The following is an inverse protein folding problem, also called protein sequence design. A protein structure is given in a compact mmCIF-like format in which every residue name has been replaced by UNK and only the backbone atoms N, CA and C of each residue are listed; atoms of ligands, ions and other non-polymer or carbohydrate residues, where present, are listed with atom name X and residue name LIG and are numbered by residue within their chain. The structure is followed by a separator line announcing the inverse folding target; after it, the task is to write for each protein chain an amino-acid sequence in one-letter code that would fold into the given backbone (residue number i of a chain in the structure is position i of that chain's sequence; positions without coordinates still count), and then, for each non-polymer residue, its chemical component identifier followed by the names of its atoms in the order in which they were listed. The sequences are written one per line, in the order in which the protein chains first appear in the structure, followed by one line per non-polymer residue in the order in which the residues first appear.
data_IF_963766435122
#
_entry.id   IF_963766435122
#
_cell.length_a   1.000
_cell.length_b   1.000
_cell.length_c   1.000
_cell.angle_alpha   90.00
_cell.angle_beta   90.00
_cell.angle_gamma   90.00
#
_symmetry.space_group_name_H-M   'P 1'
#
loop_
_entity.id
_entity.type
_entity.pdbx_description
1 polymer ?
#
# COMPACT_ATOMS: atom_id res chain seq x y z
N UNK A 1 -65.21 -18.88 -6.64
CA UNK A 1 -64.47 -19.82 -7.07
C UNK A 1 -63.04 -20.72 -6.79
N UNK A 2 -62.88 -21.54 -6.02
CA UNK A 2 -61.79 -22.28 -5.54
C UNK A 2 -61.24 -22.63 -6.54
N UNK A 3 -59.76 -23.07 -6.69
CA UNK A 3 -59.04 -24.05 -6.89
C UNK A 3 -57.72 -23.80 -6.58
N UNK A 4 -57.46 -24.62 -5.52
CA UNK A 4 -56.03 -25.30 -4.66
C UNK A 4 -55.12 -25.71 -5.74
N UNK A 5 -53.75 -26.34 -5.99
CA UNK A 5 -52.87 -27.15 -5.67
C UNK A 5 -51.68 -26.49 -5.49
N UNK A 6 -51.01 -26.92 -4.37
CA UNK A 6 -49.68 -26.67 -4.20
C UNK A 6 -49.00 -27.95 -4.10
N UNK A 7 -47.72 -27.94 -4.64
CA UNK A 7 -46.88 -29.10 -4.75
C UNK A 7 -46.05 -29.29 -3.78
N UNK A 8 -45.33 -30.79 -3.79
CA UNK A 8 -44.61 -30.42 -2.36
C UNK A 8 -42.47 -30.53 -2.81
N UNK A 9 -42.12 -30.26 -1.67
CA UNK A 9 -40.99 -29.41 -1.48
C UNK A 9 -40.14 -30.63 -2.37
N UNK A 10 -38.95 -30.11 -2.76
CA UNK A 10 -37.88 -30.93 -3.42
C UNK A 10 -36.47 -31.33 -2.34
N UNK A 11 -36.16 -31.92 -1.65
CA UNK A 11 -35.14 -32.84 -0.89
C UNK A 11 -33.91 -32.34 -1.99
N UNK A 12 -32.51 -32.10 -1.36
CA UNK A 12 -31.30 -32.02 -2.05
C UNK A 12 -30.47 -33.32 -2.22
N UNK A 13 -29.99 -33.99 -2.97
CA UNK A 13 -29.43 -35.52 -2.96
C UNK A 13 -27.94 -35.31 -2.29
N UNK A 14 -28.54 -36.41 -0.83
CA UNK A 14 -27.13 -37.73 -0.33
C UNK A 14 -26.42 -38.15 -1.23
N UNK A 15 -25.29 -37.50 -1.04
CA UNK A 15 -24.28 -38.75 -1.98
C UNK A 15 -23.95 -39.72 -1.36
N UNK A 16 -24.23 -41.08 -1.55
CA UNK A 16 -23.79 -42.69 -1.22
C UNK A 16 -22.03 -42.64 -1.24
N UNK A 17 -21.83 -43.84 -0.07
CA UNK A 17 -20.71 -44.20 -0.13
C UNK A 17 -20.21 -45.27 -1.36
N UNK A 18 -19.41 -45.82 -1.70
CA UNK A 18 -19.33 -46.95 -2.40
C UNK A 18 -18.92 -48.32 -1.39
N UNK A 19 -18.78 -49.41 -1.92
CA UNK A 19 -19.15 -51.04 -0.79
C UNK A 19 -17.49 -51.29 -0.97
N UNK A 20 -17.19 -51.73 0.56
CA UNK A 20 -15.75 -52.46 0.38
C UNK A 20 -16.69 -54.60 -0.44
N UNK A 21 -15.39 -54.87 -0.73
CA UNK A 21 -15.16 -55.79 -1.77
C UNK A 21 -13.78 -56.80 -0.90
N UNK A 22 -13.64 -57.73 0.01
CA UNK A 22 -13.02 -58.54 0.28
C UNK A 22 -12.33 -59.33 -1.05
N UNK A 23 -10.56 -58.65 -0.97
CA UNK A 23 -10.19 -60.23 -1.48
C UNK A 23 -8.63 -60.56 -0.52
N UNK A 24 -8.53 -61.66 0.00
CA UNK A 24 -7.88 -62.83 0.35
C UNK A 24 -5.90 -62.48 0.69
N UNK A 25 -5.77 -62.43 2.03
CA UNK A 25 -4.20 -62.67 2.03
C UNK A 25 -3.09 -63.91 1.19
N UNK A 26 -1.86 -63.17 0.97
CA UNK A 26 -1.74 -63.79 0.93
C UNK A 26 0.61 -63.24 1.67
N UNK A 27 0.70 -63.87 2.39
CA UNK A 27 1.73 -63.31 3.60
C UNK A 27 2.80 -63.76 3.14
N UNK A 28 4.04 -62.50 3.23
CA UNK A 28 5.52 -62.76 2.53
C UNK A 28 5.73 -61.36 3.64
N UNK A 29 6.52 -62.23 4.67
CA UNK A 29 7.22 -61.55 5.71
C UNK A 29 8.43 -60.47 4.93
N UNK A 30 8.76 -58.83 6.15
CA UNK A 30 10.14 -58.60 6.27
C UNK A 30 9.65 -57.29 7.00
N UNK A 31 10.30 -57.47 7.90
CA UNK A 31 11.41 -56.39 9.05
C UNK A 31 10.26 -54.98 9.33
N UNK A 32 10.04 -55.01 10.77
CA UNK A 32 9.17 -53.33 11.30
C UNK A 32 10.52 -52.59 10.88
N UNK A 33 10.13 -51.66 10.27
CA UNK A 33 10.88 -50.41 10.23
C UNK A 33 9.95 -48.89 10.57
N UNK A 34 10.00 -48.22 11.62
CA UNK A 34 9.24 -47.31 12.30
C UNK A 34 8.68 -46.28 11.45
N UNK A 35 7.50 -46.13 10.82
CA UNK A 35 7.00 -45.01 10.42
C UNK A 35 7.01 -43.99 11.40
N UNK A 36 7.51 -43.21 11.31
CA UNK A 36 7.34 -41.55 11.75
C UNK A 36 6.90 -40.38 10.69
N UNK A 37 5.85 -40.21 10.63
CA UNK A 37 5.34 -38.90 9.45
C UNK A 37 6.42 -37.94 9.23
N UNK A 38 7.14 -37.83 8.25
CA UNK A 38 8.25 -36.80 7.65
C UNK A 38 7.08 -35.80 6.86
N UNK A 39 6.90 -34.79 7.29
CA UNK A 39 6.91 -32.78 7.15
C UNK A 39 8.22 -33.31 6.60
N UNK A 40 7.72 -33.02 5.31
CA UNK A 40 8.98 -32.13 4.29
C UNK A 40 9.11 -30.95 4.28
N UNK A 41 9.92 -30.90 5.63
CA UNK A 41 10.94 -29.80 5.46
C UNK A 41 12.10 -29.65 4.64
N UNK A 42 12.53 -29.24 3.48
CA UNK A 42 13.64 -29.27 3.17
C UNK A 42 14.78 -28.81 3.89
N UNK A 43 15.40 -29.94 4.58
CA UNK A 43 16.67 -29.79 5.44
C UNK A 43 17.77 -30.68 4.56
N UNK A 44 18.34 -30.47 3.53
CA UNK A 44 19.50 -30.75 2.91
C UNK A 44 20.66 -31.73 4.41
N UNK A 45 20.75 -32.91 4.29
CA UNK A 45 21.37 -33.90 5.02
C UNK A 45 23.23 -33.20 4.40
N UNK A 46 23.99 -32.61 5.46
CA UNK A 46 25.11 -32.81 4.77
C UNK A 46 26.03 -33.51 5.40
N UNK A 47 27.12 -34.28 4.41
CA UNK A 47 27.65 -35.20 5.24
C UNK A 47 29.19 -34.49 5.45
N UNK A 48 29.62 -34.64 6.67
CA UNK A 48 31.35 -34.04 7.42
C UNK A 48 32.48 -34.93 6.49
N UNK A 49 33.67 -34.05 5.69
CA UNK A 49 34.68 -34.31 5.70
C UNK A 49 35.51 -33.41 6.06
N UNK A 50 36.14 -33.84 6.56
CA UNK A 50 36.91 -33.06 7.89
C UNK A 50 37.39 -31.95 7.33
N UNK A 51 37.58 -31.12 8.33
CA UNK A 51 38.60 -29.66 8.32
C UNK A 51 38.38 -28.57 7.54
N UNK A 52 37.75 -28.15 7.04
CA UNK A 52 37.30 -26.79 6.41
C UNK A 52 36.01 -26.46 7.42
N UNK A 53 35.79 -25.25 7.38
CA UNK A 53 34.93 -24.12 7.78
C UNK A 53 33.65 -24.30 7.05
N UNK A 54 32.86 -25.16 7.74
CA UNK A 54 31.03 -25.48 6.91
C UNK A 54 30.82 -23.64 6.59
N UNK A 55 31.25 -22.90 5.40
CA UNK A 55 30.40 -21.87 5.30
C UNK A 55 28.37 -21.91 5.15
N UNK A 56 28.42 -21.64 5.65
CA UNK A 56 26.69 -21.16 6.30
C UNK A 56 26.14 -21.13 5.49
N UNK A 57 24.69 -21.90 4.79
CA UNK A 57 23.87 -22.08 3.59
C UNK A 57 23.51 -20.43 3.83
N UNK A 58 23.51 -19.27 2.60
CA UNK A 58 23.04 -18.19 2.90
C UNK A 58 21.03 -18.28 3.05
N UNK A 59 20.62 -17.45 3.59
CA UNK A 59 19.04 -17.12 3.87
C UNK A 59 18.52 -16.71 2.63
N UNK A 60 17.72 -17.43 1.40
CA UNK A 60 17.29 -16.91 0.65
C UNK A 60 16.20 -16.47 0.58
N UNK A 61 15.80 -15.16 0.49
CA UNK A 61 14.75 -14.58 -0.22
C UNK A 61 14.00 -14.49 -1.33
N UNK A 62 13.50 -15.79 -1.80
CA UNK A 62 12.52 -16.08 -3.16
C UNK A 62 11.57 -15.56 -3.66
N UNK A 63 10.79 -14.49 -2.21
CA UNK A 63 9.36 -14.50 -2.34
C UNK A 63 9.00 -12.83 -3.04
N UNK A 64 8.83 -12.69 -4.68
CA UNK A 64 8.44 -11.50 -5.33
C UNK A 64 7.53 -10.53 -3.79
N UNK A 65 8.03 -9.53 -3.56
CA UNK A 65 7.77 -8.47 -2.22
C UNK A 65 7.72 -8.80 -1.03
N UNK A 66 8.68 -9.79 -1.11
CA UNK A 66 8.54 -10.46 0.24
C UNK A 66 9.74 -9.38 1.40
N UNK A 67 9.02 -9.63 3.10
CA UNK A 67 10.00 -8.50 3.46
C UNK A 67 10.27 -9.00 4.93
N UNK A 68 11.85 -9.19 5.24
CA UNK A 68 12.08 -9.56 5.99
C UNK A 68 12.45 -8.32 7.22
N UNK A 69 11.89 -8.76 8.47
CA UNK A 69 11.46 -7.54 9.15
C UNK A 69 12.19 -7.83 10.36
N UNK A 70 13.23 -7.34 11.14
CA UNK A 70 13.50 -7.00 12.97
C UNK A 70 13.80 -8.10 13.15
N UNK A 71 14.47 -9.11 12.74
CA UNK A 71 15.53 -10.52 12.68
C UNK A 71 16.63 -9.67 12.87
N UNK A 72 17.81 -11.01 13.21
CA UNK A 72 18.94 -10.98 13.78
C UNK A 72 19.33 -12.61 12.71
N UNK A 73 20.04 -12.02 11.61
CA UNK A 73 20.69 -13.16 10.80
C UNK A 73 22.15 -13.43 10.89
N UNK A 74 22.44 -14.24 11.18
CA UNK A 74 24.27 -14.72 11.62
C UNK A 74 24.61 -15.62 10.14
N UNK A 75 23.86 -15.45 9.17
CA UNK A 75 24.58 -15.99 7.94
C UNK A 75 24.35 -15.00 6.61
N UNK A 76 24.69 -15.47 5.70
CA UNK A 76 24.68 -14.85 4.51
C UNK A 76 23.23 -14.58 4.15
N UNK A 77 22.64 -13.31 3.42
CA UNK A 77 21.56 -13.28 2.81
C UNK A 77 21.44 -13.11 1.26
N UNK A 78 20.29 -14.27 1.00
CA UNK A 78 20.61 -13.77 -0.58
C UNK A 78 19.17 -13.11 -1.43
N UNK A 79 18.96 -12.44 -1.93
CA UNK A 79 18.15 -11.92 -2.38
C UNK A 79 17.66 -12.36 -3.85
N UNK A 80 16.47 -13.05 -3.83
CA UNK A 80 16.13 -13.78 -5.21
C UNK A 80 15.36 -13.50 -5.85
N UNK A 81 14.12 -12.65 -5.43
CA UNK A 81 13.04 -11.82 -6.20
C UNK A 81 12.95 -10.81 -5.96
N UNK A 82 11.70 -10.28 -7.08
CA UNK A 82 11.93 -8.65 -7.17
C UNK A 82 11.13 -8.26 -5.99
N UNK A 83 11.08 -6.90 -5.25
CA UNK A 83 10.52 -6.54 -4.57
C UNK A 83 10.95 -6.60 -3.30
N UNK A 84 12.43 -6.94 -2.60
CA UNK A 84 12.37 -8.02 -1.84
C UNK A 84 12.49 -6.71 -0.81
N UNK A 85 12.27 -6.28 0.75
CA UNK A 85 12.52 -5.66 1.66
C UNK A 85 13.16 -6.00 2.69
N UNK A 86 14.39 -5.28 3.03
CA UNK A 86 15.22 -5.98 4.28
C UNK A 86 14.60 -4.68 4.95
N UNK A 87 14.29 -4.93 6.37
CA UNK A 87 14.18 -3.46 7.19
C UNK A 87 14.32 -3.86 9.00
N UNK A 88 15.10 -3.31 8.85
CA UNK A 88 15.18 -3.05 10.52
C UNK A 88 16.50 -4.80 11.23
N UNK A 89 16.74 -5.01 10.15
CA UNK A 89 17.45 -6.20 10.49
C UNK A 89 18.50 -6.05 10.87
N UNK A 90 19.39 -7.60 11.71
CA UNK A 90 21.24 -7.39 11.96
C UNK A 90 21.45 -8.24 11.31
N UNK A 91 22.42 -8.21 10.61
CA UNK A 91 23.11 -8.93 9.63
C UNK A 91 24.53 -8.90 10.30
N UNK A 92 24.89 -10.47 10.93
CA UNK A 92 26.36 -10.84 11.35
C UNK A 92 26.91 -12.14 10.46
N UNK A 93 27.91 -11.57 9.61
CA UNK A 93 28.42 -12.65 8.77
C UNK A 93 29.56 -12.47 8.04
N UNK A 94 30.66 -13.83 7.68
CA UNK A 94 31.38 -13.42 6.96
C UNK A 94 31.23 -14.48 5.65
N UNK A 95 32.39 -14.60 4.69
CA UNK A 95 32.22 -15.30 3.90
C UNK A 95 32.54 -14.16 2.82
N UNK A 96 31.69 -14.35 1.48
CA UNK A 96 32.05 -13.33 0.16
C UNK A 96 31.33 -11.80 0.23
N UNK A 97 30.16 -11.94 0.88
CA UNK A 97 29.54 -10.84 1.25
C UNK A 97 28.26 -11.36 1.67
N UNK A 98 27.69 -10.29 2.52
CA UNK A 98 26.66 -10.22 3.75
C UNK A 98 24.96 -10.46 3.02
N UNK A 99 24.75 -9.37 2.04
CA UNK A 99 23.48 -9.59 1.58
C UNK A 99 24.17 -9.28 -0.01
N UNK A 100 23.55 -10.37 -0.74
CA UNK A 100 23.88 -10.53 -2.31
C UNK A 100 22.46 -10.10 -2.65
N UNK A 101 22.72 -9.23 -4.28
CA UNK A 101 21.75 -9.67 -4.72
C UNK A 101 21.49 -9.86 -6.04
N UNK A 102 20.71 -11.31 -6.80
CA UNK A 102 20.74 -12.12 -7.89
C UNK A 102 20.70 -11.35 -8.99
N UNK A 103 21.40 -11.42 -9.92
CA UNK A 103 21.20 -10.80 -11.55
C UNK A 103 19.97 -11.24 -11.60
N UNK A 104 19.51 -9.55 -12.09
CA UNK A 104 18.42 -9.72 -12.76
C UNK A 104 17.21 -9.25 -11.51
N UNK A 105 17.11 -9.56 -10.39
CA UNK A 105 16.47 -9.40 -9.22
C UNK A 105 16.36 -7.21 -9.29
N UNK A 106 15.24 -6.89 -8.97
CA UNK A 106 15.02 -5.31 -9.32
C UNK A 106 14.43 -5.25 -7.77
N UNK A 107 14.05 -3.79 -7.52
CA UNK A 107 13.58 -2.93 -6.46
C UNK A 107 13.55 -3.97 -5.22
N UNK A 108 15.09 -4.50 -4.94
CA UNK A 108 15.27 -4.60 -3.56
C UNK A 108 15.65 -3.20 -2.35
N UNK A 109 15.02 -3.26 -1.33
CA UNK A 109 15.39 -2.41 -0.67
C UNK A 109 15.55 -3.01 0.94
N UNK A 110 16.55 -1.99 1.25
CA UNK A 110 17.25 -2.24 2.51
C UNK A 110 17.28 -1.56 3.43
N UNK A 111 16.44 -1.43 4.52
CA UNK A 111 16.53 0.18 5.60
C UNK A 111 16.46 0.24 7.09
N UNK A 112 17.01 0.66 7.99
CA UNK A 112 17.03 0.49 9.06
C UNK A 112 17.86 -0.58 9.49
N UNK A 113 18.71 -1.11 9.00
CA UNK A 113 19.63 -2.15 8.69
C UNK A 113 20.68 -2.09 9.55
N UNK A 114 21.06 -3.08 10.35
CA UNK A 114 22.39 -3.30 10.57
C UNK A 114 23.63 -4.20 9.78
N UNK A 115 24.79 -4.30 9.66
CA UNK A 115 25.58 -5.34 8.72
C UNK A 115 26.71 -5.32 9.23
N UNK A 116 27.33 -6.34 10.13
CA UNK A 116 28.61 -6.45 10.51
C UNK A 116 29.33 -7.73 9.89
N UNK A 117 30.16 -7.37 8.98
CA UNK A 117 30.80 -8.33 8.60
C UNK A 117 32.03 -8.69 9.64
N UNK A 118 32.22 -9.98 9.39
CA UNK A 118 33.45 -10.88 10.75
C UNK A 118 34.65 -11.41 10.43
N UNK A 119 34.81 -10.81 8.94
CA UNK A 119 35.93 -11.24 7.91
C UNK A 119 36.23 -9.90 7.67
N UNK A 120 37.16 -9.56 7.51
CA UNK A 120 37.81 -8.05 6.50
C UNK A 120 37.88 -8.74 5.01
N UNK A 121 37.66 -10.10 4.96
CA UNK A 121 37.28 -9.98 3.16
C UNK A 121 36.05 -9.91 2.48
N UNK A 122 35.06 -9.96 3.40
CA UNK A 122 33.46 -9.83 3.12
C UNK A 122 33.19 -8.42 2.80
N UNK A 123 32.23 -8.40 1.25
CA UNK A 123 31.84 -7.30 1.34
C UNK A 123 30.20 -6.61 2.17
N UNK A 124 30.13 -5.63 2.07
CA UNK A 124 28.23 -5.53 2.68
C UNK A 124 27.33 -5.93 1.67
N UNK A 125 26.91 -5.11 0.68
CA UNK A 125 25.24 -5.55 0.04
C UNK A 125 26.22 -5.30 -1.70
N UNK A 126 26.41 -6.33 -2.36
CA UNK A 126 26.66 -6.48 -3.42
C UNK A 126 25.77 -6.99 -4.42
N UNK A 127 25.43 -6.75 -6.09
CA UNK A 127 26.22 -6.14 -6.36
C UNK A 127 26.11 -4.56 -6.74
N UNK A 128 24.64 -4.18 -6.96
CA UNK A 128 24.32 -2.86 -7.16
C UNK A 128 22.74 -3.30 -7.36
N UNK A 129 21.99 -2.34 -7.87
CA UNK A 129 20.43 -2.45 -8.36
C UNK A 129 19.47 -2.39 -7.25
N UNK A 130 19.52 -2.09 -6.11
CA UNK A 130 19.77 -2.10 -4.59
C UNK A 130 19.00 -0.48 -4.36
N UNK A 131 18.43 -0.15 -3.08
CA UNK A 131 18.00 0.79 -2.34
C UNK A 131 18.65 1.19 -0.99
N UNK A 132 19.94 1.33 -0.18
CA UNK A 132 19.68 1.44 0.79
C UNK A 132 19.72 2.92 2.22
N UNK A 133 18.53 2.66 2.44
CA UNK A 133 18.59 3.63 3.43
C UNK A 133 18.72 3.56 4.78
N UNK A 134 19.70 3.94 5.56
CA UNK A 134 19.87 4.59 6.95
C UNK A 134 20.88 2.73 7.60
N UNK A 135 21.47 2.43 6.35
CA UNK A 135 22.10 1.59 6.56
C UNK A 135 23.24 1.55 6.89
N UNK A 136 23.83 0.48 8.08
CA UNK A 136 24.89 0.82 9.10
C UNK A 136 25.78 -0.51 8.56
N UNK A 137 27.02 -0.36 8.12
CA UNK A 137 27.86 -1.38 7.60
C UNK A 137 29.16 -1.14 8.39
N UNK A 138 29.65 -2.53 9.31
CA UNK A 138 30.64 -2.47 10.29
C UNK A 138 31.62 -3.36 9.63
N UNK A 139 32.96 -3.47 9.64
CA UNK A 139 33.93 -4.31 9.44
C UNK A 139 34.13 -5.19 7.87
N UNK A 140 33.42 -4.88 7.19
CA UNK A 140 33.43 -4.83 6.06
C UNK A 140 34.53 -4.44 4.72
N UNK A 141 34.77 -4.98 3.84
CA UNK A 141 35.68 -4.49 3.08
C UNK A 141 34.92 -3.44 1.84
N UNK A 142 34.35 -3.73 1.25
CA UNK A 142 33.48 -2.80 1.16
C UNK A 142 31.62 -2.11 1.30
N UNK A 143 31.27 -1.74 1.65
CA UNK A 143 29.99 -0.79 2.52
C UNK A 143 29.18 -1.93 2.06
N UNK A 144 29.17 -1.25 0.05
CA UNK A 144 28.03 -1.14 -0.86
C UNK A 144 28.49 -0.74 -1.80
N UNK A 145 29.20 -2.30 -2.67
CA UNK A 145 29.60 -2.75 -4.20
C UNK A 145 28.60 -2.17 -5.06
N UNK A 146 28.85 -1.43 -5.98
CA UNK A 146 28.07 -1.13 -7.07
C UNK A 146 28.94 -0.95 -8.54
N UNK A 147 28.55 -0.84 -9.71
CA UNK A 147 28.93 -0.61 -10.54
C UNK A 147 28.17 0.51 -11.35
N UNK A 148 28.64 1.46 -12.41
CA UNK A 148 28.19 2.56 -13.28
C UNK A 148 26.81 1.57 -13.76
N UNK A 149 27.14 0.68 -14.63
CA UNK A 149 26.20 -0.38 -15.16
C UNK A 149 24.86 -0.62 -13.98
N UNK A 150 25.11 -0.84 -13.09
CA UNK A 150 24.02 -1.56 -11.83
C UNK A 150 24.06 -0.30 -10.63
N UNK A 151 24.22 0.61 -11.13
CA UNK A 151 24.07 1.34 -9.30
C UNK A 151 23.29 1.46 -8.59
N UNK A 152 24.28 1.48 -6.97
CA UNK A 152 22.87 1.19 -6.11
C UNK A 152 22.69 2.72 -5.59
N UNK A 153 21.17 2.83 -4.88
CA UNK A 153 20.78 3.99 -4.53
C UNK A 153 21.06 4.06 -2.83
N UNK A 154 22.23 4.79 -2.23
CA UNK A 154 22.86 4.65 -1.14
C UNK A 154 22.53 6.48 -0.45
N UNK A 155 21.35 6.35 0.65
CA UNK A 155 21.13 7.36 1.47
C UNK A 155 21.16 7.35 3.12
N UNK A 156 21.59 8.22 3.65
CA UNK A 156 22.03 8.59 5.47
C UNK A 156 22.79 7.23 5.22
N UNK A 157 23.27 6.30 4.69
CA UNK A 157 24.20 5.04 4.70
C UNK A 157 25.29 5.27 5.27
N UNK A 158 26.10 4.38 6.06
CA UNK A 158 27.58 4.43 6.85
C UNK A 158 28.24 3.20 6.75
N UNK A 159 29.83 4.00 6.38
CA UNK A 159 30.35 2.41 7.12
C UNK A 159 31.39 2.94 7.79
N UNK A 160 31.56 1.97 8.90
CA UNK A 160 32.45 2.17 9.91
C UNK A 160 32.29 3.28 10.92
N UNK A 161 30.94 3.62 10.84
CA UNK A 161 30.25 5.35 11.67
C UNK A 161 30.45 6.29 10.79
N UNK A 162 31.18 5.99 9.71
CA UNK A 162 31.40 7.51 9.02
C UNK A 162 30.28 7.13 7.77
N UNK A 163 29.67 8.68 7.49
CA UNK A 163 28.87 8.23 6.23
C UNK A 163 29.25 8.07 4.89
N UNK A 164 28.44 7.25 4.48
CA UNK A 164 28.83 6.64 2.88
C UNK A 164 29.21 7.42 1.80
N UNK A 165 29.84 8.12 1.04
CA UNK A 165 30.10 8.66 0.24
C UNK A 165 29.75 8.08 -1.72
N UNK A 166 29.01 7.54 -2.01
CA UNK A 166 28.20 6.29 -3.12
C UNK A 166 26.84 6.34 -3.18
N UNK A 167 26.42 7.06 -4.16
CA UNK A 167 25.48 7.59 -4.78
C UNK A 167 25.42 8.94 -5.53
N UNK A 168 24.71 8.87 -6.78
CA UNK A 168 25.37 10.04 -7.63
C UNK A 168 24.92 11.38 -6.64
N UNK A 169 26.17 11.98 -6.43
CA UNK A 169 25.38 13.33 -5.54
C UNK A 169 25.02 14.17 -6.47
N UNK A 170 23.91 14.65 -6.46
CA UNK A 170 23.06 15.26 -6.05
C UNK A 170 23.76 16.97 -5.66
N UNK A 171 23.65 17.96 -6.57
CA UNK A 171 24.20 19.08 -6.20
C UNK A 171 23.86 19.66 -4.65
N UNK A 172 25.05 19.71 -4.10
CA UNK A 172 25.05 20.27 -2.86
C UNK A 172 24.36 21.93 -1.97
N UNK A 173 23.22 22.16 -2.97
CA UNK A 173 22.80 23.28 -3.22
C UNK A 173 21.81 22.57 -1.56
N UNK A 174 22.18 23.47 -0.50
CA UNK A 174 21.21 23.32 0.61
C UNK A 174 19.83 23.86 -0.16
N UNK A 175 19.01 23.08 -0.93
CA UNK A 175 17.70 23.32 -1.08
C UNK A 175 17.22 23.24 0.19
N UNK A 176 16.58 24.59 0.80
CA UNK A 176 15.65 24.70 2.12
C UNK A 176 14.66 23.35 2.11
N UNK A 177 14.11 22.54 3.17
CA UNK A 177 13.08 21.63 2.89
C UNK A 177 12.26 23.17 2.60
N UNK A 178 11.17 22.42 1.60
CA UNK A 178 10.07 23.21 0.79
C UNK A 178 9.40 23.74 2.32
N UNK A 179 9.36 24.95 2.51
CA UNK A 179 8.31 25.58 4.02
C UNK A 179 7.57 24.56 3.96
N UNK A 180 6.99 23.65 5.11
CA UNK A 180 5.62 23.09 5.02
C UNK A 180 4.25 23.75 4.77
N UNK A 181 3.43 23.30 3.58
CA UNK A 181 2.94 24.14 2.79
C UNK A 181 1.96 24.92 4.10
N UNK A 182 2.15 25.92 4.25
CA UNK A 182 1.45 27.28 5.60
C UNK A 182 0.04 26.69 5.57
N UNK A 183 -0.36 26.05 4.20
CA UNK A 183 -1.70 25.95 4.31
C UNK A 183 -2.11 24.72 5.05
N UNK A 184 -1.43 23.35 4.99
CA UNK A 184 -1.11 22.11 5.18
C UNK A 184 -1.34 22.07 6.60
N UNK A 185 -0.76 23.57 7.46
CA UNK A 185 -0.19 22.86 8.94
C UNK A 185 -2.27 23.83 9.21
N UNK A 186 -2.47 24.97 8.37
CA UNK A 186 -3.19 25.86 8.74
C UNK A 186 -4.64 25.00 8.88
N UNK A 187 -4.90 24.18 7.98
CA UNK A 187 -6.06 23.17 6.92
C UNK A 187 -6.02 21.96 8.21
N UNK A 188 -5.22 21.64 8.93
CA UNK A 188 -5.21 20.74 10.20
C UNK A 188 -5.71 21.44 10.86
N UNK A 189 -5.58 22.48 11.17
CA UNK A 189 -5.61 23.72 12.48
C UNK A 189 -6.95 24.29 12.14
N UNK A 190 -7.70 24.02 10.98
CA UNK A 190 -9.25 25.07 10.65
C UNK A 190 -10.09 24.56 11.78
N UNK A 191 -10.49 25.38 12.32
CA UNK A 191 -11.70 25.08 13.41
C UNK A 191 -12.87 24.36 12.98
N UNK A 192 -13.34 23.65 13.82
CA UNK A 192 -14.11 22.65 13.88
C UNK A 192 -15.23 23.24 13.44
N UNK A 193 -15.91 22.90 11.91
CA UNK A 193 -17.27 23.55 11.70
C UNK A 193 -18.40 23.63 12.44
N UNK A 194 -19.48 24.72 12.57
CA UNK A 194 -20.18 25.14 13.77
C UNK A 194 -21.34 23.89 13.67
N UNK A 195 -21.89 23.45 14.69
CA UNK A 195 -22.84 23.01 15.13
C UNK A 195 -24.33 23.58 14.72
N UNK A 196 -25.30 23.08 13.65
CA UNK A 196 -26.48 23.26 14.15
C UNK A 196 -27.63 23.94 14.53
N UNK A 197 -27.53 25.24 12.89
CA UNK A 197 -28.34 25.91 12.61
C UNK A 197 -28.53 26.51 10.89
N UNK A 198 -27.74 25.55 9.74
CA UNK A 198 -27.87 26.36 9.08
C UNK A 198 -28.86 26.14 7.99
N UNK A 199 -28.91 26.44 6.92
CA UNK A 199 -29.80 25.59 5.63
C UNK A 199 -29.04 24.66 5.22
N UNK A 200 -29.42 23.46 4.49
CA UNK A 200 -28.88 22.56 3.74
C UNK A 200 -27.73 22.77 3.21
N UNK A 201 -26.28 22.12 3.71
CA UNK A 201 -25.54 22.31 2.55
C UNK A 201 -25.33 21.58 1.16
N UNK A 202 -25.23 23.08 0.41
CA UNK A 202 -25.71 22.62 -1.07
C UNK A 202 -24.27 21.79 -1.67
N UNK A 203 -24.58 20.81 -2.13
CA UNK A 203 -23.93 19.72 -2.80
C UNK A 203 -22.20 20.48 -3.51
N UNK A 204 -22.73 21.47 -3.59
CA UNK A 204 -21.29 22.57 -4.09
C UNK A 204 -20.58 22.83 -3.87
N UNK A 205 -20.68 22.37 -1.98
CA UNK A 205 -20.00 22.52 -1.18
C UNK A 205 -18.41 21.58 -0.67
N UNK A 206 -19.14 20.50 -1.35
CA UNK A 206 -17.60 19.70 -1.30
C UNK A 206 -16.76 19.65 -2.93
N UNK A 207 -15.85 19.35 -2.72
CA UNK A 207 -15.17 19.28 -4.59
C UNK A 207 -15.92 18.29 -5.57
N UNK A 208 -15.43 19.50 -6.37
CA UNK A 208 -16.61 18.12 -7.81
C UNK A 208 -15.49 18.98 -9.38
N UNK A 209 -16.27 18.32 -10.28
CA UNK A 209 -15.47 18.35 -11.55
C UNK A 209 -14.84 20.01 -12.09
N UNK A 210 -15.45 20.73 -10.94
CA UNK A 210 -15.16 22.60 -11.59
C UNK A 210 -14.18 23.21 -10.44
N UNK A 211 -14.13 21.89 -9.84
CA UNK A 211 -12.49 22.83 -8.87
C UNK A 211 -11.62 21.52 -8.77
N UNK A 212 -11.71 20.44 -9.01
CA UNK A 212 -10.75 20.04 -9.08
C UNK A 212 -9.80 19.10 -10.41
N UNK A 213 -8.89 18.26 -10.54
CA UNK A 213 -8.27 18.19 -10.99
C UNK A 213 -7.17 19.51 -11.50
N UNK A 214 -6.76 19.34 -12.95
CA UNK A 214 -6.38 20.24 -13.86
C UNK A 214 -6.82 21.60 -13.94
N UNK A 215 -6.52 22.35 -13.61
CA UNK A 215 -7.10 23.89 -13.39
C UNK A 215 -7.11 24.01 -15.04
N UNK A 216 -8.64 24.78 -15.57
CA UNK A 216 -8.95 25.38 -16.51
C UNK A 216 -8.18 26.28 -17.07
N UNK A 217 -7.86 26.14 -18.31
CA UNK A 217 -6.89 27.30 -19.41
C UNK A 217 -5.58 26.55 -18.82
N UNK A 218 -5.01 25.55 -17.87
CA UNK A 218 -3.34 25.17 -18.17
C UNK A 218 -3.25 24.53 -19.34
N UNK A 219 -2.21 25.31 -20.32
CA UNK A 219 -1.26 24.42 -21.51
C UNK A 219 -0.56 23.59 -20.70
N UNK A 220 -1.22 21.67 -20.85
CA UNK A 220 -0.15 20.60 -21.12
C UNK A 220 0.67 20.67 -22.25
N UNK A 221 2.08 19.90 -21.64
CA UNK A 221 3.09 19.27 -22.40
C UNK A 221 2.82 17.96 -22.27
N UNK A 222 2.62 16.99 -23.29
CA UNK A 222 2.54 16.08 -23.95
C UNK A 222 3.98 15.41 -22.82
N UNK A 223 3.99 13.84 -22.56
CA UNK A 223 5.18 12.69 -21.89
C UNK A 223 4.63 11.63 -21.75
N UNK A 224 5.02 10.58 -21.93
CA UNK A 224 5.30 9.60 -21.65
C UNK A 224 5.08 9.13 -20.22
N UNK A 225 5.45 7.87 -19.43
CA UNK A 225 5.61 7.47 -18.25
C UNK A 225 6.69 8.29 -17.66
N UNK A 226 6.73 8.30 -16.30
CA UNK A 226 7.83 9.14 -15.67
C UNK A 226 8.37 8.05 -14.56
N UNK A 227 9.96 8.41 -13.78
CA UNK A 227 10.43 8.07 -13.40
C UNK A 227 11.09 9.21 -12.26
N UNK A 228 10.32 9.63 -11.23
CA UNK A 228 10.56 10.47 -10.55
C UNK A 228 11.63 10.08 -9.74
N UNK A 229 12.97 10.26 -9.79
CA UNK A 229 13.95 9.81 -8.43
C UNK A 229 14.60 10.65 -8.17
N UNK A 230 14.39 12.38 -8.15
CA UNK A 230 15.08 13.00 -7.70
C UNK A 230 14.12 13.80 -6.61
N UNK A 231 15.35 14.02 -5.61
CA UNK A 231 14.83 14.72 -4.40
C UNK A 231 14.11 16.19 -4.66
N UNK A 232 13.01 16.60 -3.95
CA UNK A 232 12.89 17.87 -4.85
C UNK A 232 12.06 18.03 -6.28
N UNK A 233 12.08 16.71 -6.88
CA UNK A 233 12.03 16.94 -8.11
C UNK A 233 10.11 17.65 -8.13
N UNK A 234 10.02 18.78 -9.21
CA UNK A 234 8.80 18.86 -9.49
C UNK A 234 8.39 18.92 -11.10
N UNK A 235 7.53 17.89 -11.22
CA UNK A 235 6.72 18.01 -12.40
C UNK A 235 5.44 18.84 -12.63
N UNK A 236 5.17 19.42 -13.59
CA UNK A 236 3.63 20.15 -13.70
C UNK A 236 3.58 20.49 -15.67
N UNK A 237 2.13 20.69 -15.51
CA UNK A 237 1.77 21.28 -16.78
C UNK A 237 1.78 20.15 -17.63
N UNK A 238 1.96 18.84 -17.11
CA UNK A 238 1.76 17.64 -18.10
C UNK A 238 1.03 17.07 -18.45
N UNK A 239 0.54 16.19 -19.89
CA UNK A 239 -0.25 15.38 -20.07
C UNK A 239 0.47 14.23 -20.27
N UNK A 240 0.29 13.49 -19.44
CA UNK A 240 1.09 12.41 -19.13
C UNK A 240 0.58 10.94 -19.55
N UNK A 241 0.38 10.41 -20.95
CA UNK A 241 0.30 9.51 -21.18
C UNK A 241 1.06 7.96 -21.29
N UNK A 242 1.14 7.28 -19.37
CA UNK A 242 1.75 6.36 -19.42
C UNK A 242 1.40 6.60 -17.33
N UNK A 243 2.02 6.20 -16.66
CA UNK A 243 2.40 5.76 -15.10
C UNK A 243 3.18 6.38 -14.69
N UNK A 244 3.47 6.80 -13.18
CA UNK A 244 4.48 7.77 -12.65
C UNK A 244 5.11 6.81 -11.44
N UNK A 245 5.83 6.35 -11.70
CA UNK A 245 6.94 5.75 -10.23
C UNK A 245 7.61 7.01 -9.43
N UNK A 246 7.35 7.12 -8.14
CA UNK A 246 8.17 7.97 -7.18
C UNK A 246 9.35 7.38 -6.69
N UNK A 247 10.51 7.56 -6.50
CA UNK A 247 11.57 7.02 -5.72
C UNK A 247 11.96 7.88 -4.99
N UNK A 248 11.64 9.05 -4.58
CA UNK A 248 12.21 10.29 -3.92
C UNK A 248 11.73 11.37 -3.33
N UNK A 249 12.23 11.59 -2.33
CA UNK A 249 11.83 12.89 -1.32
C UNK A 249 11.30 13.91 -1.56
N UNK A 250 10.41 14.36 -1.14
CA UNK A 250 9.77 16.21 -1.64
C UNK A 250 9.70 16.48 -3.47
N UNK A 251 9.33 14.96 -3.85
CA UNK A 251 8.75 15.29 -5.02
C UNK A 251 6.89 15.81 -5.08
N UNK A 252 7.01 16.76 -6.29
CA UNK A 252 5.84 17.28 -6.39
C UNK A 252 5.36 17.00 -8.11
N UNK A 253 4.38 16.52 -8.20
CA UNK A 253 3.70 16.45 -8.95
C UNK A 253 1.90 17.43 -9.60
N UNK A 254 2.14 18.58 -10.37
CA UNK A 254 1.58 19.33 -10.44
C UNK A 254 0.35 19.84 -11.69
N UNK A 255 -0.43 19.98 -11.70
CA UNK A 255 -1.54 20.85 -12.64
C UNK A 255 -1.30 20.25 -14.18
N UNK A 256 -1.48 18.10 -13.51
CA UNK A 256 -1.33 17.62 -14.89
C UNK A 256 -2.18 16.56 -14.97
N UNK A 257 -1.94 15.59 -16.33
CA UNK A 257 -3.38 14.71 -16.54
C UNK A 257 -2.33 13.47 -16.30
N UNK A 258 -2.74 12.22 -16.11
CA UNK A 258 -2.44 10.71 -16.00
C UNK A 258 -3.26 10.14 -16.49
N UNK A 259 -3.03 9.44 -17.65
CA UNK A 259 -3.86 8.30 -18.04
C UNK A 259 -2.86 7.22 -17.90
N UNK A 260 -3.03 6.16 -17.55
CA UNK A 260 -2.31 5.32 -17.02
C UNK A 260 -2.92 4.09 -17.16
N UNK A 261 -2.28 2.74 -18.19
CA UNK A 261 -3.12 1.47 -18.42
C UNK A 261 -2.55 0.16 -17.74
N UNK A 262 -1.65 0.68 -16.72
CA UNK A 262 -1.05 -0.56 -15.73
C UNK A 262 -2.41 -1.31 -14.79
N UNK A 263 -1.61 -2.71 -14.95
CA UNK A 263 -2.66 -3.45 -14.07
C UNK A 263 -2.52 -3.08 -12.52
N UNK A 264 -1.62 -2.41 -11.81
CA UNK A 264 -1.18 -1.88 -10.77
C UNK A 264 -1.64 -0.32 -10.46
N UNK A 265 -1.00 0.27 -10.24
CA UNK A 265 -1.05 1.98 -9.60
C UNK A 265 -0.78 2.93 -10.71
N UNK A 266 -1.61 3.59 -10.99
CA UNK A 266 -1.54 4.95 -11.90
C UNK A 266 -0.12 6.30 -11.47
N UNK A 267 -0.09 5.97 -9.83
CA UNK A 267 1.41 5.97 -9.68
C UNK A 267 1.53 5.51 -8.29
N UNK A 268 3.19 4.93 -8.48
CA UNK A 268 3.62 4.05 -7.99
C UNK A 268 4.48 4.74 -6.48
N UNK A 269 4.22 4.88 -5.45
CA UNK A 269 5.76 5.10 -4.51
C UNK A 269 6.62 4.33 -4.05
N UNK A 270 7.61 3.92 -4.38
CA UNK A 270 8.42 3.44 -3.68
C UNK A 270 9.25 3.81 -2.57
N UNK A 271 9.82 2.54 -2.22
CA UNK A 271 11.03 3.29 -1.24
C UNK A 271 11.87 4.44 -1.43
N UNK A 272 12.04 5.60 -0.44
CA UNK A 272 12.71 7.03 -0.60
C UNK A 272 11.50 7.61 -0.77
N UNK A 273 10.16 7.76 -1.36
CA UNK A 273 9.19 8.36 -1.57
C UNK A 273 8.67 8.95 -0.24
N UNK A 274 9.25 10.26 0.08
CA UNK A 274 8.66 10.69 1.13
C UNK A 274 7.56 12.33 1.09
N UNK A 275 6.47 12.61 1.83
CA UNK A 275 6.61 13.78 1.52
C UNK A 275 6.03 14.48 0.11
N UNK A 276 5.67 13.48 -0.49
CA UNK A 276 5.08 13.58 -1.99
C UNK A 276 3.85 14.11 -2.23
N UNK A 277 4.19 15.40 -2.84
CA UNK A 277 2.64 16.46 -3.13
C UNK A 277 1.81 16.21 -4.45
N UNK A 278 0.60 15.88 -4.76
CA UNK A 278 0.08 15.39 -5.89
C UNK A 278 -0.91 16.45 -5.74
N UNK A 279 -1.08 17.62 -6.46
CA UNK A 279 -1.91 18.67 -6.39
C UNK A 279 -2.44 19.01 -7.99
N UNK A 280 -3.86 19.48 -8.07
CA UNK A 280 -4.35 19.51 -9.26
C UNK A 280 -4.69 18.92 -10.38
N UNK A 281 -4.67 17.49 -9.92
CA UNK A 281 -3.97 16.40 -10.69
C UNK A 281 -5.38 15.55 -10.96
N UNK A 282 -5.53 15.56 -12.44
CA UNK A 282 -6.29 14.43 -13.08
C UNK A 282 -6.41 13.06 -13.56
N UNK A 283 -6.52 12.36 -13.13
CA UNK A 283 -5.94 10.83 -13.12
C UNK A 283 -7.00 9.87 -12.96
N UNK A 284 -6.80 9.20 -14.47
CA UNK A 284 -7.86 8.25 -15.44
C UNK A 284 -6.95 6.76 -15.45
N UNK A 285 -7.28 6.03 -14.81
CA UNK A 285 -6.88 4.73 -14.44
C UNK A 285 -7.36 3.57 -15.36
N UNK A 286 -7.83 3.83 -16.78
CA UNK A 286 -7.90 3.09 -17.71
C UNK A 286 -9.23 2.05 -17.38
N UNK A 287 -10.16 1.68 -16.42
CA UNK A 287 -10.26 0.78 -15.79
C UNK A 287 -9.24 -0.65 -16.20
N UNK A 288 -8.14 -0.18 -15.52
CA UNK A 288 -7.32 -1.34 -15.09
C UNK A 288 -6.34 -1.45 -14.39
N UNK A 289 -5.47 0.20 -13.70
CA UNK A 289 -5.29 -0.33 -12.20
C UNK A 289 -6.13 -1.02 -11.36
N UNK A 290 -5.32 -1.38 -10.56
CA UNK A 290 -6.13 -2.25 -9.14
C UNK A 290 -6.36 -1.07 -8.09
N UNK A 291 -5.16 -0.20 -8.24
CA UNK A 291 -5.52 1.29 -7.44
C UNK A 291 -4.95 2.37 -7.88
N UNK A 292 -5.41 3.72 -7.69
CA UNK A 292 -4.85 5.06 -8.63
C UNK A 292 -3.52 5.13 -7.88
N UNK A 293 -2.97 5.23 -6.42
CA UNK A 293 -2.30 5.44 -6.00
C UNK A 293 -1.93 5.02 -4.69
N UNK A 294 -0.80 3.87 -4.73
CA UNK A 294 -0.14 3.20 -3.56
C UNK A 294 0.97 3.61 -3.15
N UNK A 295 1.81 3.93 -1.96
CA UNK A 295 0.52 3.62 -0.73
C UNK A 295 0.71 4.73 0.45
N UNK A 296 1.85 5.30 0.68
CA UNK A 296 1.77 6.25 1.82
C UNK A 296 2.36 6.83 1.49
N UNK A 297 2.70 8.21 2.51
CA UNK A 297 3.65 9.19 2.28
C UNK A 297 3.08 10.22 1.31
N UNK A 298 2.34 10.12 0.92
CA UNK A 298 1.61 11.57 0.00
C UNK A 298 0.81 11.91 0.47
N UNK A 299 0.45 13.28 0.01
CA UNK A 299 -0.60 14.35 0.42
C UNK A 299 -1.07 14.45 -1.42
N UNK A 300 -2.33 14.01 -1.84
CA UNK A 300 -3.58 14.52 -3.02
C UNK A 300 -4.51 15.59 -2.62
N UNK A 301 -4.24 16.71 -2.71
CA UNK A 301 -5.25 17.66 -3.09
C UNK A 301 -5.65 18.25 -4.09
N UNK A 302 -6.90 18.55 -4.18
CA UNK A 302 -7.94 19.20 -5.40
C UNK A 302 -7.50 17.97 -6.76
N UNK A 303 -7.39 16.42 -6.85
CA UNK A 303 -7.29 15.76 -7.69
C UNK A 303 -8.74 15.15 -8.08
N UNK A 304 -8.98 14.57 -8.83
CA UNK A 304 -10.15 14.29 -9.74
C UNK A 304 -9.48 12.52 -10.37
N UNK A 305 -10.44 11.67 -9.54
CA UNK A 305 -9.41 10.68 -9.64
C UNK A 305 -10.36 9.51 -10.10
N UNK A 306 -10.95 9.13 -11.43
CA UNK A 306 -11.77 8.19 -11.89
C UNK A 306 -11.03 7.31 -12.72
N UNK A 307 -12.58 6.07 -13.14
CA UNK A 307 -12.07 5.10 -14.11
C UNK A 307 -10.78 3.86 -13.93
N UNK A 308 -10.68 3.59 -12.56
CA UNK A 308 -9.86 2.62 -11.91
C UNK A 308 -10.68 1.70 -11.14
N UNK A 309 -10.37 0.51 -10.88
CA UNK A 309 -10.89 -0.66 -9.95
C UNK A 309 -11.27 -0.15 -8.40
N UNK A 310 -9.94 0.28 -7.81
CA UNK A 310 -9.89 1.27 -6.47
C UNK A 310 -9.20 2.53 -6.96
N UNK A 311 -10.07 3.60 -5.66
CA UNK A 311 -9.13 4.60 -5.60
C UNK A 311 -7.54 4.36 -4.90
N UNK A 312 -7.26 5.13 -3.97
CA UNK A 312 -5.96 5.30 -3.38
C UNK A 312 -6.01 4.33 -2.18
N UNK A 313 -4.61 3.98 -2.16
CA UNK A 313 -3.99 3.12 -1.07
C UNK A 313 -3.79 4.04 0.19
N UNK A 314 -4.20 4.27 1.37
CA UNK A 314 -3.68 4.44 2.51
C UNK A 314 -2.88 3.80 3.38
N UNK A 315 -1.74 4.02 3.49
CA UNK A 315 -0.87 3.39 4.97
C UNK A 315 -0.11 4.84 4.74
N UNK A 316 0.66 4.63 5.99
CA UNK A 316 1.11 5.35 6.71
C UNK A 316 1.74 6.89 6.27
N UNK A 317 1.10 8.23 7.00
CA UNK A 317 1.30 9.78 6.50
C UNK A 317 0.63 9.57 4.83
N UNK A 318 -0.88 9.23 5.33
CA UNK A 318 -1.28 9.87 3.56
C UNK A 318 -2.17 10.89 4.11
N UNK A 319 -2.34 12.10 3.14
CA UNK A 319 -3.13 12.80 3.20
C UNK A 319 -4.37 13.20 1.69
N UNK A 320 -5.71 13.24 2.02
CA UNK A 320 -6.22 13.81 1.32
C UNK A 320 -7.27 14.61 1.49
N UNK A 321 -7.14 15.71 0.35
CA UNK A 321 -7.92 16.63 0.37
C UNK A 321 -8.32 17.33 -0.28
N UNK A 322 -9.90 17.87 -0.37
CA UNK A 322 -10.36 19.22 -1.72
C UNK A 322 -10.59 17.95 -2.93
N UNK A 323 -10.62 16.86 -2.67
CA UNK A 323 -10.59 16.22 -4.18
C UNK A 323 -11.59 15.14 -4.35
N UNK A 324 -12.08 14.76 -5.68
CA UNK A 324 -13.05 14.30 -6.22
C UNK A 324 -12.81 12.90 -7.09
N UNK A 325 -13.49 11.61 -6.31
CA UNK A 325 -13.22 10.47 -6.38
C UNK A 325 -13.83 9.81 -6.73
N UNK A 326 -14.72 9.41 -8.24
CA UNK A 326 -15.47 8.98 -8.52
C UNK A 326 -15.55 8.15 -9.64
N UNK A 327 -16.61 7.50 -10.04
CA UNK A 327 -16.77 6.48 -11.17
C UNK A 327 -15.16 5.46 -11.43
N UNK A 328 -15.74 4.81 -10.34
CA UNK A 328 -14.40 3.60 -10.72
C UNK A 328 -15.23 2.63 -11.77
N UNK A 329 -14.21 1.32 -11.90
CA UNK A 329 -14.42 0.47 -13.37
C UNK A 329 -14.51 -0.71 -12.46
N UNK A 330 -15.67 -0.79 -12.22
CA UNK A 330 -15.95 -2.52 -12.12
C UNK A 330 -15.66 -3.65 -12.79
N UNK A 331 -14.61 -4.85 -12.53
CA UNK A 331 -14.64 -5.87 -13.28
C UNK A 331 -14.65 -7.28 -12.30
N UNK A 332 -15.02 -8.17 -12.81
CA UNK A 332 -15.73 -9.49 -12.59
C UNK A 332 -14.97 -9.92 -11.37
N UNK A 333 -15.55 -9.82 -10.08
CA UNK A 333 -15.03 -10.05 -8.79
C UNK A 333 -13.96 -8.95 -8.02
N UNK A 334 -14.39 -8.08 -8.70
CA UNK A 334 -13.47 -6.61 -7.91
C UNK A 334 -14.61 -5.99 -6.77
N UNK A 335 -14.17 -5.89 -5.90
CA UNK A 335 -14.73 -5.06 -4.40
C UNK A 335 -14.19 -3.77 -4.41
N UNK A 336 -14.57 -2.61 -5.19
CA UNK A 336 -14.41 -1.54 -5.43
C UNK A 336 -14.80 -0.48 -4.63
N UNK A 337 -13.12 -0.20 -3.90
CA UNK A 337 -13.22 0.98 -3.35
C UNK A 337 -12.40 2.32 -3.05
N UNK A 338 -13.37 3.89 -3.19
CA UNK A 338 -12.88 4.91 -3.02
C UNK A 338 -11.39 4.89 -2.32
N UNK A 339 -11.66 4.49 -1.16
CA UNK A 339 -10.35 4.96 -0.06
C UNK A 339 -10.16 3.09 0.54
N UNK A 340 -8.93 2.89 0.40
CA UNK A 340 -8.96 1.62 1.24
C UNK A 340 -7.56 1.92 2.14
N UNK A 341 -7.63 1.56 3.27
CA UNK A 341 -6.53 1.41 4.55
C UNK A 341 -6.76 -0.39 5.32
N UNK A 342 -5.26 -1.11 4.88
CA UNK A 342 -5.21 -2.19 5.29
C UNK A 342 -4.19 -2.09 6.47
N UNK A 343 -4.12 -1.15 7.46
CA UNK A 343 -3.18 -0.37 8.29
C UNK A 343 -2.68 0.78 8.18
N UNK A 344 -2.02 1.04 9.25
CA UNK A 344 -1.31 2.57 9.02
C UNK A 344 -1.41 3.23 10.16
N UNK A 345 -0.26 4.64 10.07
CA UNK A 345 -0.62 5.60 11.38
C UNK A 345 -0.59 7.02 10.20
N UNK A 346 -1.28 7.75 10.78
CA UNK A 346 -1.68 9.43 10.64
C UNK A 346 -2.11 9.99 9.34
N UNK A 347 -3.16 9.38 9.39
CA UNK A 347 -4.18 9.66 7.46
C UNK A 347 -5.01 10.73 8.10
N UNK A 348 -5.36 11.31 7.20
CA UNK A 348 -6.15 12.28 7.18
C UNK A 348 -6.88 12.30 6.00
N UNK A 349 -8.00 12.45 5.77
CA UNK A 349 -9.25 12.43 4.65
C UNK A 349 -10.27 13.30 5.33
N UNK A 350 -9.94 14.64 4.62
CA UNK A 350 -10.88 15.60 4.62
C UNK A 350 -11.77 16.36 3.64
N UNK A 351 -12.81 17.13 3.31
CA UNK A 351 -13.42 17.91 2.69
C UNK A 351 -13.24 17.42 0.91
N UNK A 352 -13.75 15.87 1.10
CA UNK A 352 -13.61 15.45 -0.31
C UNK A 352 -14.82 15.05 -0.79
N UNK A 353 -15.33 14.85 -2.00
CA UNK A 353 -16.20 13.98 -2.83
C UNK A 353 -16.09 12.51 -3.26
N UNK A 354 -16.63 11.88 -2.36
CA UNK A 354 -16.13 10.10 -2.40
C UNK A 354 -17.47 9.39 -3.45
N UNK A 355 -17.78 9.30 -4.40
CA UNK A 355 -18.71 8.37 -4.62
C UNK A 355 -18.79 6.99 -5.15
N UNK A 356 -18.85 6.28 -4.27
CA UNK A 356 -18.69 4.91 -4.09
C UNK A 356 -20.31 4.36 -5.45
N UNK A 357 -19.98 4.40 -6.19
CA UNK A 357 -21.33 3.55 -6.71
C UNK A 357 -21.56 4.07 -8.76
N UNK A 358 -22.16 3.08 -9.57
CA UNK A 358 -22.47 3.99 -11.09
C UNK A 358 -24.00 4.38 -10.80
N UNK A 359 -24.05 5.41 -11.07
CA UNK A 359 -25.09 6.69 -11.01
C UNK A 359 -26.19 5.73 -12.68
N UNK A 360 -25.72 5.34 -12.96
CA UNK A 360 -26.70 4.81 -14.34
C UNK A 360 -26.99 3.12 -14.10
N UNK A 361 -26.15 2.25 -13.53
CA UNK A 361 -26.48 1.47 -13.79
C UNK A 361 -27.38 0.81 -11.83
N UNK A 362 -27.09 1.93 -11.09
CA UNK A 362 -27.16 2.40 -9.68
C UNK A 362 -26.64 1.20 -8.82
N UNK A 363 -25.68 0.50 -9.69
CA UNK A 363 -25.07 -0.22 -8.69
C UNK A 363 -23.95 0.09 -7.31
N UNK A 364 -24.12 0.26 -6.51
CA UNK A 364 -23.09 0.42 -5.36
C UNK A 364 -21.57 -0.50 -4.97
N UNK A 365 -20.75 0.51 -5.30
CA UNK A 365 -19.37 -0.31 -5.10
C UNK A 365 -19.27 -0.83 -3.95
N UNK A 366 -17.91 -1.62 -3.31
CA UNK A 366 -17.69 -1.99 -2.09
C UNK A 366 -18.01 -0.30 -1.13
N UNK A 367 -16.97 0.66 -1.07
CA UNK A 367 -17.52 1.76 -0.23
C UNK A 367 -16.63 2.71 -0.59
N UNK A 368 -16.71 3.57 0.03
CA UNK A 368 -16.11 5.33 -0.25
C UNK A 368 -15.14 5.11 0.59
N UNK A 369 -14.93 4.60 2.41
CA UNK A 369 -13.63 4.41 2.91
C UNK A 369 -13.89 2.88 2.98
N UNK A 370 -13.22 1.76 3.10
CA UNK A 370 -12.50 0.44 4.17
C UNK A 370 -11.31 0.37 4.83
N UNK A 371 -11.27 0.31 6.20
CA UNK A 371 -10.91 -0.08 6.81
C UNK A 371 -10.49 -1.41 7.53
N UNK A 372 -8.87 -1.53 8.04
CA UNK A 372 -8.89 -2.76 8.57
C UNK A 372 -7.34 -2.69 8.92
N UNK A 373 -6.79 -3.86 9.57
CA UNK A 373 -4.96 -4.49 9.65
C UNK A 373 -4.84 -5.85 9.30
N UNK A 374 -5.87 -6.01 7.58
CA UNK A 374 -5.38 -7.29 7.63
C UNK A 374 -3.55 -7.41 6.83
N UNK A 375 -3.11 -6.57 6.43
CA UNK A 375 -1.91 -6.26 6.23
C UNK A 375 -0.85 -5.91 6.48
N UNK A 376 -1.64 -5.45 7.76
CA UNK A 376 -0.51 -3.89 8.87
C UNK A 376 -0.70 -4.79 10.79
N UNK A 377 0.02 -4.12 11.13
CA UNK A 377 -0.60 -5.11 12.33
C UNK A 377 -1.38 -3.67 13.48
N UNK A 378 -1.61 -2.80 13.10
CA UNK A 378 -2.66 -2.19 13.21
C UNK A 378 -3.00 -0.86 12.38
N UNK A 379 -4.00 0.16 12.76
CA UNK A 379 -4.58 1.18 11.98
C UNK A 379 -4.70 1.92 13.35
N UNK A 380 -3.87 3.34 13.21
CA UNK A 380 -3.40 4.47 14.04
C UNK A 380 -3.92 5.54 13.86
N UNK A 381 -4.70 6.38 14.75
CA UNK A 381 -4.92 7.85 14.22
C UNK A 381 -5.18 8.31 12.77
N UNK A 382 -6.57 8.11 12.42
CA UNK A 382 -6.84 8.24 11.27
C UNK A 382 -8.16 9.03 11.44
N UNK A 383 -8.16 10.21 10.67
CA UNK A 383 -9.16 11.97 10.98
C UNK A 383 -9.73 10.72 9.37
N UNK A 384 -11.66 11.08 9.18
CA UNK A 384 -12.42 11.18 8.13
C UNK A 384 -13.30 12.26 8.50
N UNK A 385 -12.91 13.21 7.74
CA UNK A 385 -13.93 14.55 8.09
C UNK A 385 -14.60 15.26 7.36
N UNK A 386 -15.62 15.79 7.55
CA UNK A 386 -16.18 16.84 6.71
C UNK A 386 -16.29 16.83 5.09
N UNK A 387 -16.48 15.29 4.75
CA UNK A 387 -16.80 14.32 3.33
C UNK A 387 -17.88 13.94 3.31
N UNK A 388 -18.47 14.27 2.18
CA UNK A 388 -19.66 13.71 1.18
C UNK A 388 -19.18 12.59 0.58
N UNK A 389 -19.60 11.63 1.30
CA UNK A 389 -19.83 10.15 0.98
C UNK A 389 -21.20 9.83 -0.01
N UNK A 390 -20.91 9.15 -0.79
CA UNK A 390 -22.32 8.78 -1.55
C UNK A 390 -21.80 7.02 -2.28
N UNK A 391 -22.98 6.33 -1.84
CA UNK A 391 -23.12 4.23 -2.28
C UNK A 391 -22.04 3.62 -1.18
N UNK A 392 -21.79 2.46 -2.06
CA UNK A 392 -21.06 1.60 -1.28
C UNK A 392 -21.95 0.65 -0.90
N UNK A 393 -21.26 -0.76 -0.14
CA UNK A 393 -22.09 -1.61 -0.14
C UNK A 393 -22.68 -1.39 1.68
N UNK A 394 -21.16 -0.68 2.17
CA UNK A 394 -21.52 0.18 3.56
C UNK A 394 -20.65 1.23 3.17
N UNK A 395 -20.94 2.50 3.11
CA UNK A 395 -20.46 3.74 2.82
C UNK A 395 -19.40 3.89 3.70
N UNK A 396 -19.25 3.70 4.36
CA UNK A 396 -17.75 2.99 5.56
C UNK A 396 -18.03 1.50 5.86
N UNK A 397 -16.84 0.85 5.35
CA UNK A 397 -16.61 -0.46 5.57
C UNK A 397 -15.72 -0.17 7.32
N UNK A 398 -15.80 -1.05 8.20
CA UNK A 398 -14.94 -1.20 9.05
C UNK A 398 -14.62 -3.00 9.20
N UNK A 399 -13.23 -2.87 9.05
CA UNK A 399 -13.44 -4.31 9.16
C UNK A 399 -13.36 -5.22 10.74
N UNK A 400 -13.88 -6.03 11.03
CA UNK A 400 -14.04 -6.80 12.32
C UNK A 400 -12.92 -7.72 12.54
N UNK A 401 -11.92 -7.35 11.91
CA UNK A 401 -10.54 -7.72 12.23
C UNK A 401 -9.40 -6.11 12.74
N UNK A 402 -10.29 -5.39 12.62
CA UNK A 402 -9.61 -4.09 13.11
C UNK A 402 -8.56 -3.77 14.41
N UNK A 403 -7.48 -3.59 14.46
CA UNK A 403 -6.42 -3.59 15.55
C UNK A 403 -6.61 -2.16 15.33
N UNK A 404 -7.24 -0.89 15.79
CA UNK A 404 -6.90 0.18 16.01
C UNK A 404 -7.36 1.21 16.94
N UNK A 405 -6.65 2.46 17.03
CA UNK A 405 -6.58 3.65 18.03
C UNK A 405 -6.47 5.05 17.41
N UNK A 406 -7.55 5.90 18.18
CA UNK A 406 -7.73 7.14 17.38
C UNK A 406 -8.01 7.55 15.83
N UNK A 407 -9.24 6.31 16.28
CA UNK A 407 -10.05 6.99 14.53
C UNK A 407 -11.18 7.37 14.65
N UNK A 408 -11.17 8.85 14.31
CA UNK A 408 -11.95 9.66 14.57
C UNK A 408 -12.78 9.81 13.08
N UNK A 409 -14.57 9.35 13.19
CA UNK A 409 -15.18 9.98 11.95
C UNK A 409 -15.88 11.18 12.64
N UNK A 410 -16.06 12.50 11.58
CA UNK A 410 -16.77 13.54 12.51
C UNK A 410 -17.42 14.27 10.95
N UNK A 411 -18.37 15.18 11.28
CA UNK A 411 -19.07 16.34 10.44
C UNK A 411 -18.79 15.99 8.98
N UNK A 412 -19.28 13.78 8.52
CA UNK A 412 -19.06 13.82 7.24
C UNK A 412 -21.10 13.55 6.83
N UNK A 413 -21.23 14.01 5.70
CA UNK A 413 -23.03 13.97 4.57
C UNK A 413 -22.54 12.39 3.70
N UNK A 414 -23.42 12.11 4.42
CA UNK A 414 -23.85 10.79 3.59
C UNK A 414 -24.96 10.06 2.67
N UNK A 415 -24.78 10.36 1.32
CA UNK A 415 -26.13 9.89 0.12
C UNK A 415 -26.71 8.23 0.93
N UNK A 416 -27.59 8.26 0.02
CA UNK A 416 -28.82 6.95 0.32
C UNK A 416 -28.56 5.99 -0.75
N UNK A 417 -27.13 5.99 -1.74
CA UNK A 417 -27.16 4.90 -2.88
C UNK A 417 -26.42 3.57 -2.28
N UNK A 418 -26.47 3.70 -0.63
CA UNK A 418 -25.85 2.54 -0.24
C UNK A 418 -26.57 0.85 -0.89
N UNK A 419 -26.39 0.05 -0.12
CA UNK A 419 -26.63 -1.29 -0.06
C UNK A 419 -27.23 -1.85 1.28
N UNK A 420 -26.55 -1.96 2.43
CA UNK A 420 -26.52 -2.15 3.39
C UNK A 420 -27.13 -0.95 4.64
N UNK A 421 -26.54 0.06 4.60
CA UNK A 421 -25.70 1.57 5.78
C UNK A 421 -24.96 2.32 5.24
N UNK A 422 -24.87 3.27 6.17
CA UNK A 422 -23.61 3.87 5.88
C UNK A 422 -22.56 3.45 6.49
N UNK A 423 -22.67 3.15 7.94
CA UNK A 423 -21.12 2.57 8.28
C UNK A 423 -21.43 0.69 8.77
N UNK A 424 -20.58 -0.07 8.85
CA UNK A 424 -20.67 -1.22 9.22
C UNK A 424 -19.51 -1.17 10.74
N UNK A 425 -20.34 -1.48 12.20
CA UNK A 425 -19.13 -1.36 13.18
C UNK A 425 -18.37 0.04 13.53
N UNK A 426 -19.29 1.07 13.43
CA UNK A 426 -18.83 2.16 14.18
C UNK A 426 -19.09 2.03 15.63
N UNK A 427 -18.79 0.93 16.26
CA UNK A 427 -18.57 0.64 17.42
C UNK A 427 -17.53 0.07 18.10
N UNK A 428 -16.83 -0.63 17.55
CA UNK A 428 -15.48 -1.63 17.41
C UNK A 428 -14.95 0.08 18.22
N UNK A 429 -13.65 -1.21 18.96
CA UNK A 429 -12.45 -0.54 19.70
C UNK A 429 -11.85 0.06 18.89
N UNK A 430 -11.40 1.28 19.97
CA UNK A 430 -10.30 2.29 19.14
C UNK A 430 -11.20 3.20 17.88
N UNK A 431 -12.56 3.14 17.63
CA UNK A 431 -13.27 3.95 16.89
C UNK A 431 -13.81 5.29 17.34
N UNK A 432 -13.97 6.80 17.52
CA UNK A 432 -14.70 7.04 17.78
C UNK A 432 -15.98 8.17 16.65
N UNK A 433 -16.92 7.40 16.52
CA UNK A 433 -18.27 7.85 15.86
C UNK A 433 -18.92 9.07 16.35
N UNK A 434 -18.39 10.68 15.90
CA UNK A 434 -19.19 11.70 16.46
C UNK A 434 -20.64 11.82 15.50
N UNK A 435 -21.79 10.80 16.56
CA UNK A 435 -22.96 10.68 16.17
C UNK A 435 -23.50 11.82 15.69
N UNK A 436 -23.43 13.41 16.12
CA UNK A 436 -24.81 14.32 15.74
C UNK A 436 -23.82 14.80 14.73
N UNK A 437 -22.88 14.34 13.97
CA UNK A 437 -22.05 15.16 13.11
C UNK A 437 -21.55 14.47 11.84
N UNK A 438 -21.81 13.41 12.07
CA UNK A 438 -21.83 12.18 10.97
C UNK A 438 -23.91 11.65 10.51
N UNK A 439 -24.10 12.37 9.68
CA UNK A 439 -25.61 13.03 8.95
C UNK A 439 -25.46 12.27 7.75
N UNK A 440 -27.00 12.07 7.55
CA UNK A 440 -27.63 12.15 5.69
C UNK A 440 -27.38 13.43 5.70
N UNK A 441 -27.17 13.57 3.89
CA UNK A 441 -26.91 14.73 3.20
C UNK A 441 -28.43 15.60 3.26
N UNK A 442 -29.49 14.55 2.30
CA UNK A 442 -30.76 14.89 2.09
C UNK A 442 -31.92 15.55 3.62
N UNK A 443 -31.42 15.15 4.81
CA UNK A 443 -32.03 15.58 6.44
C UNK A 443 -31.67 15.85 7.34
N UNK A 444 -30.31 15.18 7.43
CA UNK A 444 -29.49 16.44 8.23
C UNK A 444 -29.36 15.20 9.49
N UNK A 445 -29.92 14.45 9.39
CA UNK A 445 -30.92 13.37 10.52
C UNK A 445 -29.21 12.43 10.92
N UNK A 446 -28.65 12.12 12.00
CA UNK A 446 -27.42 10.64 12.21
C UNK A 446 -27.96 9.58 11.50
N UNK A 447 -26.93 9.20 10.94
CA UNK A 447 -26.87 8.45 10.28
C UNK A 447 -26.45 6.42 11.27
N UNK A 448 -26.66 6.68 12.43
CA UNK A 448 -26.68 5.73 13.24
C UNK A 448 -26.63 5.62 14.47
#
# INVERSE_FOLDING_TARGET
MTDTNAGPPIEPASLARPPHRNRRRATVAATFGATAALLAASGYLVLNVAGQPVRAAPMVLDQPAGVLWGQTVDRPIEVAADNVTIRRVKVRTGGTAAIVIRPGVVGTLIEDTEIRCTSAGTDGVVPGGYSALRVRVTGCRQAFRQTDANPATIVESSQDGKPYPGGPSGPSGSVPPPAPDPDSRAMAERPPYAPAAAPPTPITYWPGPGNTGVPAGTALRNSGSLSLRTAGQVVSGLNIVGCVTVAAANVQILKSKITCNSTTYSIRTLAGATNLLIQDVEINGMAKNSASICCGNYTLRRANVYNMIDGPRLADNTRIFDSYLHSLARVAGSHNDILQSTGGNNIIIRHNTLLSYNPVTRDPFNSCLTIGSETAPSLMNLTFEDNYCNGGNYSIGISPRLVGSNILFRNNKYGRDYRYGVVSGWNRPGVTWDRPTNVYFDNGQPVV
#
